data_IF_476975569540
#
_entry.id   IF_476975569540
#
_cell.length_a   1.000
_cell.length_b   1.000
_cell.length_c   1.000
_cell.angle_alpha   90.00
_cell.angle_beta   90.00
_cell.angle_gamma   90.00
#
_symmetry.space_group_name_H-M   'P 1'
#
loop_
_entity.id
_entity.type
_entity.pdbx_description
1 polymer ?
#
# COMPACT_ATOMS: atom_id res chain seq x y z
N UNK A 1 -22.84 -13.10 -9.71
CA UNK A 1 -22.71 -12.21 -11.09
C UNK A 1 -21.46 -12.37 -11.24
N UNK A 2 -21.53 -13.45 -12.25
CA UNK A 2 -20.18 -14.14 -12.68
C UNK A 2 -19.62 -12.89 -13.67
N UNK A 3 -18.07 -12.52 -12.99
CA UNK A 3 -16.81 -12.07 -13.74
C UNK A 3 -15.92 -13.06 -13.67
N UNK A 4 -16.30 -14.26 -14.70
CA UNK A 4 -15.55 -15.38 -14.88
C UNK A 4 -14.58 -14.42 -16.35
N UNK A 5 -13.74 -13.06 -16.44
CA UNK A 5 -12.67 -12.96 -17.28
C UNK A 5 -11.78 -13.67 -16.98
N UNK A 6 -10.88 -14.60 -17.44
CA UNK A 6 -9.45 -15.27 -17.22
C UNK A 6 -8.49 -13.76 -16.62
N UNK A 7 -8.35 -13.24 -15.31
CA UNK A 7 -7.42 -12.50 -14.91
C UNK A 7 -6.08 -13.55 -15.20
N UNK A 8 -5.61 -12.52 -15.79
CA UNK A 8 -4.00 -13.41 -16.34
C UNK A 8 -3.41 -13.72 -14.77
N UNK A 9 -2.62 -14.25 -14.51
CA UNK A 9 -1.76 -14.45 -13.27
C UNK A 9 -0.88 -13.19 -12.99
N UNK A 10 -1.23 -12.78 -11.92
CA UNK A 10 -0.80 -11.56 -12.03
C UNK A 10 0.49 -11.40 -10.52
N UNK A 11 1.65 -11.43 -10.92
CA UNK A 11 2.56 -10.83 -9.91
C UNK A 11 3.38 -9.61 -9.84
N UNK A 12 3.19 -8.93 -8.73
CA UNK A 12 3.23 -7.30 -8.68
C UNK A 12 4.44 -7.37 -6.97
N UNK A 13 5.78 -6.92 -7.58
CA UNK A 13 6.86 -6.55 -6.76
C UNK A 13 7.38 -5.49 -7.09
N UNK A 14 6.36 -3.96 -6.26
CA UNK A 14 6.76 -2.70 -6.29
C UNK A 14 7.66 -2.05 -5.12
N UNK A 15 8.32 -1.43 -5.39
CA UNK A 15 9.34 -0.65 -4.26
C UNK A 15 9.42 1.26 -4.56
N UNK A 16 9.00 1.71 -3.31
CA UNK A 16 8.76 3.33 -3.41
C UNK A 16 9.95 3.78 -2.29
N UNK A 17 10.93 4.24 -2.82
CA UNK A 17 11.93 4.83 -2.18
C UNK A 17 11.31 6.33 -1.39
N UNK A 18 10.96 6.54 -0.03
CA UNK A 18 10.11 7.54 0.87
C UNK A 18 11.15 8.42 1.21
N UNK A 19 12.23 7.55 1.79
CA UNK A 19 13.49 8.60 2.41
C UNK A 19 13.75 9.35 1.14
N UNK A 20 13.97 9.72 -0.06
CA UNK A 20 14.39 10.27 -0.72
C UNK A 20 12.96 11.15 -1.59
N UNK A 21 12.02 10.75 -0.95
CA UNK A 21 10.83 11.31 -1.47
C UNK A 21 10.41 12.74 -0.46
N UNK A 22 10.91 14.01 -1.06
CA UNK A 22 10.36 15.26 -0.23
C UNK A 22 9.47 15.93 -1.41
N UNK A 23 8.31 15.99 -1.20
CA UNK A 23 6.77 15.86 -1.62
C UNK A 23 6.99 18.21 -1.37
N UNK A 24 6.32 18.21 -2.34
CA UNK A 24 5.98 19.97 -2.25
C UNK A 24 4.48 20.06 -1.62
N UNK A 25 4.77 20.88 -0.94
CA UNK A 25 2.82 20.98 0.11
C UNK A 25 2.18 21.05 -0.93
N UNK A 26 2.00 21.05 -2.00
CA UNK A 26 0.92 20.51 -3.21
C UNK A 26 0.73 18.94 -3.62
N UNK A 27 2.27 18.84 -3.63
CA UNK A 27 2.51 17.31 -3.95
C UNK A 27 1.66 16.51 -2.87
N UNK A 28 1.86 16.77 -1.46
CA UNK A 28 1.89 15.79 -0.25
C UNK A 28 0.05 16.10 -0.13
N UNK A 29 -0.25 17.00 -0.51
CA UNK A 29 -1.55 17.55 0.15
C UNK A 29 -2.24 16.54 -1.16
N UNK A 30 -2.27 16.68 -2.88
CA UNK A 30 -2.58 15.73 -3.59
C UNK A 30 -2.37 14.52 -3.28
N UNK A 31 -1.49 13.80 -2.83
CA UNK A 31 -1.10 12.73 -2.22
C UNK A 31 -2.17 12.26 -0.86
N UNK A 32 -2.40 13.11 -0.06
CA UNK A 32 -2.88 12.88 1.12
C UNK A 32 -4.45 12.46 0.61
N UNK A 33 -4.93 13.38 -0.35
CA UNK A 33 -6.47 13.58 -0.82
C UNK A 33 -6.80 12.25 -1.72
N UNK A 34 -5.88 11.37 -1.68
CA UNK A 34 -6.11 10.16 -2.18
C UNK A 34 -6.34 9.09 -1.55
N UNK A 35 -6.20 9.39 -0.44
CA UNK A 35 -6.71 8.49 0.86
C UNK A 35 -8.02 8.93 1.22
N UNK A 36 -9.04 7.80 1.76
CA UNK A 36 -9.81 8.11 2.93
C UNK A 36 -9.90 9.42 4.04
N UNK A 37 -11.13 9.87 4.55
CA UNK A 37 -10.42 10.53 6.16
C UNK A 37 -9.88 9.56 6.84
N UNK A 38 -10.14 8.10 7.56
CA UNK A 38 -9.74 7.51 8.25
C UNK A 38 -8.13 7.32 8.01
N UNK A 39 -7.65 6.82 6.61
CA UNK A 39 -6.65 6.34 6.51
C UNK A 39 -5.71 7.59 6.15
N UNK A 40 -6.29 8.93 6.27
CA UNK A 40 -5.74 9.99 6.37
C UNK A 40 -4.54 10.48 8.03
N UNK A 41 -6.18 10.14 9.04
CA UNK A 41 -5.98 10.73 10.37
C UNK A 41 -4.54 9.54 10.79
N UNK A 42 -4.78 8.04 10.36
CA UNK A 42 -3.75 6.81 10.37
C UNK A 42 -2.29 7.69 10.05
N UNK A 43 -2.26 8.40 8.92
CA UNK A 43 -1.35 8.54 8.70
C UNK A 43 -0.39 9.91 9.12
N UNK A 44 -1.41 10.56 9.54
CA UNK A 44 -0.74 11.88 10.25
C UNK A 44 -0.58 11.71 11.74
N UNK A 45 -1.13 10.66 12.26
CA UNK A 45 -0.92 10.67 13.66
C UNK A 45 1.06 10.19 14.11
N UNK A 46 1.57 10.03 12.85
CA UNK A 46 2.75 9.90 13.51
C UNK A 46 3.88 11.00 13.72
N UNK A 47 4.63 10.56 14.82
CA UNK A 47 5.29 12.13 14.85
C UNK A 47 6.35 12.71 14.13
N UNK A 48 7.41 11.57 13.29
CA UNK A 48 8.28 11.65 12.20
C UNK A 48 7.43 11.71 10.71
N UNK A 49 7.87 12.83 10.11
CA UNK A 49 7.70 13.00 9.11
C UNK A 49 7.48 11.84 7.73
N UNK A 50 8.99 10.93 8.16
CA UNK A 50 9.20 9.40 7.58
C UNK A 50 8.07 8.64 7.74
N UNK A 51 7.42 8.44 9.19
CA UNK A 51 6.46 7.23 9.20
C UNK A 51 5.23 7.97 8.58
N UNK A 52 5.29 9.08 8.70
CA UNK A 52 3.82 9.97 8.01
C UNK A 52 4.02 9.44 6.14
N UNK A 53 5.20 9.55 5.59
CA UNK A 53 5.75 9.49 4.37
C UNK A 53 5.63 7.85 4.03
N UNK A 54 5.93 6.90 4.53
CA UNK A 54 6.22 5.43 4.82
C UNK A 54 4.73 5.06 4.57
N UNK A 55 3.92 5.57 5.28
CA UNK A 55 2.36 5.44 6.00
C UNK A 55 1.40 5.73 4.79
N UNK A 56 2.04 6.90 4.10
CA UNK A 56 1.19 7.34 3.17
C UNK A 56 1.13 6.56 2.12
N UNK A 57 2.88 6.88 1.11
CA UNK A 57 3.15 5.69 0.28
C UNK A 57 2.23 4.12 0.44
N UNK A 58 2.71 3.50 1.08
CA UNK A 58 1.97 2.17 1.56
C UNK A 58 0.42 2.03 1.17
N UNK A 59 -0.47 3.31 1.43
CA UNK A 59 -1.69 3.16 0.91
C UNK A 59 -1.87 3.77 -0.18
N UNK A 60 -1.15 4.15 -0.70
CA UNK A 60 -0.78 4.73 -2.31
C UNK A 60 -0.85 3.42 -3.33
N UNK A 61 0.34 2.85 -2.87
CA UNK A 61 0.69 1.00 -3.86
C UNK A 61 -0.83 0.28 -3.42
N UNK A 62 -1.40 0.52 -2.10
CA UNK A 62 -2.23 -0.54 -2.47
C UNK A 62 -3.25 -0.16 -3.40
N UNK A 63 -3.72 1.27 -3.47
CA UNK A 63 -4.78 1.60 -4.42
C UNK A 63 -4.20 2.10 -6.11
N UNK A 64 -3.37 2.12 -5.86
CA UNK A 64 -2.31 2.11 -7.45
C UNK A 64 -2.57 0.51 -7.73
N UNK A 65 -2.07 -0.52 -6.86
CA UNK A 65 -2.46 -2.13 -7.20
C UNK A 65 -3.82 -2.22 -7.92
N UNK A 66 -4.89 -1.40 -6.84
CA UNK A 66 -5.94 -2.05 -7.30
C UNK A 66 -6.72 -1.65 -8.19
N UNK A 67 -6.63 -0.13 -8.72
CA UNK A 67 -6.70 0.64 -10.19
C UNK A 67 -6.05 -0.15 -11.22
N UNK A 68 -4.50 -0.77 -10.49
CA UNK A 68 -4.27 -1.21 -12.41
C UNK A 68 -4.26 -2.47 -12.72
N UNK A 69 -4.48 -3.13 -11.66
CA UNK A 69 -5.01 -4.95 -11.92
C UNK A 69 -6.43 -5.20 -11.29
N UNK A 70 -6.90 -4.81 -10.86
CA UNK A 70 -8.68 -4.52 -10.41
C UNK A 70 -9.32 -4.21 -11.33
N UNK A 71 -8.96 -2.92 -12.26
CA UNK A 71 -9.78 -1.88 -13.03
C UNK A 71 -11.00 -1.36 -12.03
N UNK A 72 -10.27 -1.03 -10.91
CA UNK A 72 -11.32 -0.54 -9.97
C UNK A 72 -10.92 1.17 -10.24
N UNK A 73 -12.39 1.89 -10.05
CA UNK A 73 -11.93 3.34 -9.84
C UNK A 73 -11.14 3.92 -8.63
N UNK A 74 -10.19 4.75 -8.90
CA UNK A 74 -9.64 5.02 -7.10
C UNK A 74 -10.03 5.86 -6.16
N UNK A 75 -11.75 6.10 -6.09
CA UNK A 75 -12.15 6.54 -5.68
C UNK A 75 -13.00 5.47 -4.91
N UNK A 76 -13.40 4.31 -5.71
CA UNK A 76 -14.19 3.27 -5.40
C UNK A 76 -12.76 2.07 -4.65
N UNK A 77 -12.14 2.23 -3.96
CA UNK A 77 -10.88 1.57 -3.89
C UNK A 77 -11.15 1.35 -2.25
N UNK A 78 -11.75 0.27 -1.66
CA UNK A 78 -12.30 0.64 0.08
C UNK A 78 -11.30 -0.37 0.24
N UNK A 79 -10.72 -0.03 1.05
CA UNK A 79 -9.35 -0.30 1.96
C UNK A 79 -9.87 -1.32 3.65
N UNK A 80 -9.80 -2.14 4.15
CA UNK A 80 -10.56 -2.57 4.96
C UNK A 80 -8.78 -3.46 5.41
N UNK A 81 -9.45 -4.12 6.89
CA UNK A 81 -8.01 -4.80 7.73
C UNK A 81 -8.86 -6.20 7.94
N UNK A 82 -8.24 -7.61 8.17
CA UNK A 82 -8.62 -8.40 8.88
C UNK A 82 -8.53 -8.61 10.74
N UNK A 83 -9.03 -9.07 11.17
CA UNK A 83 -9.28 -9.15 12.74
C UNK A 83 -7.43 -9.04 13.05
N UNK A 84 -6.61 -9.67 12.25
CA UNK A 84 -5.08 -9.61 12.56
C UNK A 84 -4.73 -8.17 12.30
N UNK A 85 -5.13 -7.10 11.57
CA UNK A 85 -4.52 -6.44 11.15
C UNK A 85 -4.12 -5.75 9.68
N UNK A 86 -4.15 -7.24 9.14
CA UNK A 86 -3.81 -7.39 7.14
C UNK A 86 -4.08 -6.59 6.31
N UNK A 87 -3.93 -5.50 5.74
CA UNK A 87 -5.30 -5.06 5.00
C UNK A 87 -5.86 -5.50 3.74
N UNK A 88 -6.74 -5.15 3.50
CA UNK A 88 -7.88 -6.44 1.62
C UNK A 88 -8.37 -5.11 1.45
N UNK A 89 -8.50 -5.62 0.09
CA UNK A 89 -9.34 -4.28 -0.64
C UNK A 89 -11.13 -5.03 -0.41
N UNK A 90 -12.01 -4.64 -0.08
CA UNK A 90 -13.05 -5.50 0.23
C UNK A 90 -13.92 -5.18 -1.45
N UNK A 91 -14.31 -6.74 -1.32
CA UNK A 91 -15.21 -7.54 -2.71
C UNK A 91 -13.84 -7.86 -3.59
N UNK A 92 -12.59 -8.15 -3.48
CA UNK A 92 -11.66 -8.55 -4.12
C UNK A 92 -10.42 -9.70 -3.15
N UNK A 93 -10.77 -9.36 -2.30
CA UNK A 93 -10.07 -10.74 -1.41
C UNK A 93 -9.73 -12.13 -2.08
N UNK A 94 -10.54 -12.90 -2.14
CA UNK A 94 -10.24 -13.77 -3.58
C UNK A 94 -9.41 -13.90 -4.53
N UNK A 95 -9.27 -12.51 -4.95
CA UNK A 95 -8.62 -12.37 -6.45
C UNK A 95 -7.48 -12.07 -6.39
N UNK A 96 -7.25 -10.84 -5.13
CA UNK A 96 -6.05 -9.99 -4.78
C UNK A 96 -5.68 -10.59 -3.89
N UNK A 97 -4.44 -11.17 -3.40
CA UNK A 97 -3.66 -11.08 -1.85
C UNK A 97 -2.64 -10.26 -2.27
N UNK A 98 -2.44 -9.35 -1.53
CA UNK A 98 -1.22 -8.48 -1.19
C UNK A 98 -0.24 -8.31 -0.05
N UNK A 99 0.73 -7.99 -0.02
CA UNK A 99 1.19 -7.16 1.58
C UNK A 99 2.21 -6.29 1.01
N UNK A 100 2.41 -5.60 2.40
CA UNK A 100 3.60 -4.23 2.65
C UNK A 100 4.29 -4.09 3.64
N UNK A 101 5.47 -3.89 3.45
CA UNK A 101 6.41 -3.44 4.36
C UNK A 101 6.96 -2.27 4.64
N UNK A 102 7.56 -1.75 5.10
CA UNK A 102 8.26 -0.65 4.91
C UNK A 102 9.40 -0.33 6.21
N UNK A 103 10.60 -0.14 5.66
CA UNK A 103 12.33 -0.44 6.65
C UNK A 103 12.82 0.46 5.84
N UNK A 104 13.49 1.05 6.64
CA UNK A 104 14.49 2.10 6.26
C UNK A 104 14.14 3.25 5.25
N UNK A 105 15.02 3.83 3.85
CA UNK A 105 13.77 4.55 3.14
C UNK A 105 13.24 3.70 2.34
N UNK A 106 12.40 2.56 2.35
CA UNK A 106 11.66 1.78 1.28
C UNK A 106 10.24 1.38 1.85
N UNK A 107 9.12 1.79 1.16
CA UNK A 107 7.95 0.94 1.42
C UNK A 107 7.91 0.39 -0.16
N UNK A 108 7.42 -1.04 -0.09
CA UNK A 108 7.09 -2.09 -0.60
C UNK A 108 5.78 -2.85 -0.50
N UNK A 109 5.55 -3.11 -1.63
CA UNK A 109 4.56 -3.98 -2.07
C UNK A 109 4.50 -5.01 -2.70
N UNK A 110 4.28 -6.14 -2.38
CA UNK A 110 3.87 -7.74 -3.34
C UNK A 110 2.45 -7.84 -3.05
N UNK A 111 2.50 -8.59 -4.33
CA UNK A 111 0.97 -8.80 -4.68
C UNK A 111 0.67 -9.89 -5.84
N UNK A 112 -0.24 -10.67 -5.21
CA UNK A 112 -0.66 -11.84 -6.21
C UNK A 112 -2.11 -12.66 -6.67
N UNK A 113 -2.24 -12.72 -7.73
CA UNK A 113 -3.77 -13.44 -7.87
C UNK A 113 -3.44 -15.00 -7.86
N UNK A 114 -2.39 -15.58 -7.26
CA UNK A 114 -2.10 -17.02 -7.30
C UNK A 114 -1.75 -17.45 -5.95
N UNK A 115 -2.63 -17.56 -4.96
CA UNK A 115 -2.48 -17.98 -3.68
C UNK A 115 -1.72 -17.01 -2.48
N UNK A 116 -1.52 -16.99 -1.77
CA UNK A 116 -1.17 -16.02 -0.44
C UNK A 116 0.81 -15.59 -0.73
N UNK A 117 0.88 -14.33 0.00
CA UNK A 117 1.99 -13.73 -0.45
C UNK A 117 2.39 -12.75 1.05
N UNK A 118 3.53 -12.77 0.89
CA UNK A 118 4.22 -12.17 2.45
C UNK A 118 5.27 -11.36 1.92
N UNK A 119 5.78 -10.03 2.34
CA UNK A 119 6.62 -8.95 2.24
C UNK A 119 7.51 -8.56 3.04
N UNK A 120 8.88 -8.27 3.44
CA UNK A 120 9.57 -7.53 4.51
C UNK A 120 10.87 -6.69 3.94
N UNK A 121 10.70 -5.88 4.73
CA UNK A 121 12.15 -4.77 3.93
C UNK A 121 12.89 -4.43 5.63
N UNK A 122 13.72 -4.46 5.87
CA UNK A 122 14.33 -4.22 7.06
C UNK A 122 15.55 -3.38 6.59
N UNK A 123 16.04 -2.49 7.09
CA UNK A 123 17.60 -1.48 7.08
C UNK A 123 18.12 -2.16 7.80
N UNK A 124 19.38 -2.67 7.64
CA UNK A 124 20.66 -3.65 8.12
C UNK A 124 21.17 -1.98 9.08
N UNK A 125 21.08 -1.79 10.16
CA UNK A 125 21.53 -1.10 10.88
C UNK A 125 22.77 -1.81 11.93
N UNK A 126 23.84 -1.30 12.02
CA UNK A 126 24.89 -2.04 13.41
C UNK A 126 24.61 -1.79 14.98
N UNK A 127 24.42 -3.04 15.77
CA UNK A 127 24.19 -2.50 17.62
C UNK A 127 24.90 -1.10 17.06
N UNK A 128 24.50 -0.29 18.23
CA UNK A 128 25.19 0.71 18.45
C UNK A 128 26.28 0.03 20.05
N UNK A 129 27.19 -0.26 19.74
CA UNK A 129 28.84 -0.74 20.67
C UNK A 129 29.18 0.80 21.77
#
# INVERSE_FOLDING_TARGET
>A
MFYSTFMKATRIREAFCHGLWSPTKSDFLFSLNCLSLNEQQVALRFAYQRDVLSSMVGKLLIRRTAVRYLEISPHDVKLERSPEGRPYILGYSDVLDFNISHGGDFTIIAATSEGRCGTDVMPIELPVF
#
